data_IF_201148024695
#
_entry.id   IF_201148024695
#
_cell.length_a   1.000
_cell.length_b   1.000
_cell.length_c   1.000
_cell.angle_alpha   90.00
_cell.angle_beta   90.00
_cell.angle_gamma   90.00
#
_symmetry.space_group_name_H-M   'P 1'
#
loop_
_entity.id
_entity.type
_entity.pdbx_description
1 polymer ?
#
# COMPACT_ATOMS: atom_id res chain seq x y z
N UNK A 1 -0.69 -50.20 -13.40
CA UNK A 1 -1.26 -49.63 -12.79
C UNK A 1 -1.90 -49.51 -11.84
N UNK A 2 -1.87 -50.57 -10.37
CA UNK A 2 -2.25 -50.70 -9.25
C UNK A 2 -1.46 -49.65 -8.56
N UNK A 3 -0.67 -49.76 -8.30
CA UNK A 3 0.39 -49.06 -7.18
C UNK A 3 -0.20 -47.36 -7.94
N UNK A 4 -0.55 -46.44 -9.22
CA UNK A 4 -1.13 -45.80 -9.38
C UNK A 4 -2.66 -44.93 -8.65
N UNK A 5 -3.13 -46.40 -8.62
CA UNK A 5 -4.66 -46.10 -8.45
C UNK A 5 -4.46 -46.28 -6.25
N UNK A 6 -3.62 -46.80 -6.12
CA UNK A 6 -3.51 -47.23 -4.67
C UNK A 6 -3.22 -45.78 -3.77
N UNK A 7 -2.16 -45.22 -4.63
CA UNK A 7 -1.21 -43.87 -4.46
C UNK A 7 -2.12 -42.92 -3.84
N UNK A 8 -3.12 -43.17 -5.25
CA UNK A 8 -4.21 -42.01 -5.05
C UNK A 8 -5.17 -42.19 -3.89
N UNK A 9 -5.61 -43.42 -4.05
CA UNK A 9 -6.29 -43.57 -2.75
C UNK A 9 -5.84 -43.45 -1.53
N UNK A 10 -4.28 -43.37 -1.20
CA UNK A 10 -3.82 -43.00 0.02
C UNK A 10 -4.05 -41.18 0.07
N UNK A 11 -3.48 -40.50 -0.66
CA UNK A 11 -3.66 -39.10 -1.01
C UNK A 11 -5.53 -38.55 -0.24
N UNK A 12 -6.37 -39.24 -0.79
CA UNK A 12 -7.81 -39.16 -0.49
C UNK A 12 -7.71 -39.40 0.62
N UNK A 13 -7.19 -40.42 1.56
CA UNK A 13 -7.04 -40.75 2.68
C UNK A 13 -6.06 -39.80 3.61
N UNK A 14 -6.12 -38.60 3.19
CA UNK A 14 -4.58 -37.50 3.81
C UNK A 14 -3.45 -38.03 4.46
N UNK A 15 -2.80 -39.29 3.54
CA UNK A 15 -1.95 -40.07 3.71
C UNK A 15 -0.81 -39.61 2.63
N UNK A 16 -0.96 -38.30 2.83
CA UNK A 16 0.27 -38.09 0.87
C UNK A 16 1.66 -38.33 0.72
N UNK A 17 2.46 -38.78 2.55
CA UNK A 17 3.36 -39.27 2.23
C UNK A 17 3.38 -40.68 1.58
N UNK A 18 2.48 -41.03 1.91
CA UNK A 18 2.81 -42.82 1.88
C UNK A 18 2.16 -43.10 0.72
N UNK A 19 0.84 -41.83 -0.05
CA UNK A 19 0.35 -41.90 -1.28
C UNK A 19 1.52 -41.69 -2.13
N UNK A 20 2.82 -40.65 -1.98
CA UNK A 20 3.68 -40.31 -2.45
C UNK A 20 4.31 -41.53 -2.93
N UNK A 21 5.08 -41.99 -2.28
CA UNK A 21 5.78 -43.17 -2.16
C UNK A 21 5.62 -44.59 -2.57
N UNK A 22 3.85 -44.77 -3.23
CA UNK A 22 3.79 -45.78 -4.38
C UNK A 22 3.38 -44.82 -5.69
N UNK A 23 3.67 -43.62 -5.88
CA UNK A 23 2.78 -42.73 -7.02
C UNK A 23 4.64 -43.29 -7.46
N UNK A 24 5.59 -42.63 -6.97
CA UNK A 24 7.09 -42.59 -7.38
C UNK A 24 7.32 -44.04 -8.07
N UNK A 25 6.92 -45.15 -7.15
CA UNK A 25 7.21 -46.21 -7.50
C UNK A 25 6.86 -46.71 -8.79
N UNK A 26 5.29 -46.51 -8.77
CA UNK A 26 4.84 -46.78 -10.10
C UNK A 26 5.70 -45.62 -11.42
N UNK A 27 6.26 -44.82 -10.99
CA UNK A 27 7.50 -44.08 -12.35
C UNK A 27 8.57 -44.72 -12.56
N UNK A 28 8.67 -45.38 -11.50
CA UNK A 28 10.18 -45.88 -11.55
C UNK A 28 9.98 -47.45 -12.51
N UNK A 29 8.69 -47.73 -12.59
CA UNK A 29 8.22 -49.24 -13.18
C UNK A 29 8.51 -49.25 -14.78
N UNK A 30 8.73 -48.20 -15.34
CA UNK A 30 8.47 -47.68 -16.76
C UNK A 30 7.17 -48.47 -17.92
N UNK A 31 6.10 -49.12 -16.91
CA UNK A 31 4.90 -49.92 -17.35
C UNK A 31 3.51 -48.53 -17.24
N UNK A 32 3.85 -47.30 -17.52
CA UNK A 32 2.86 -46.02 -17.76
C UNK A 32 3.13 -45.49 -19.17
N UNK A 33 2.14 -45.25 -19.86
CA UNK A 33 2.10 -44.45 -20.83
C UNK A 33 2.55 -42.81 -20.58
N UNK A 34 3.57 -41.58 -21.80
CA UNK A 34 4.09 -41.13 -21.46
C UNK A 34 2.84 -39.92 -21.08
N UNK A 35 1.71 -40.08 -21.37
CA UNK A 35 0.51 -39.02 -20.53
C UNK A 35 0.19 -39.25 -19.12
N UNK A 36 0.58 -40.66 -18.79
CA UNK A 36 0.53 -40.90 -17.67
C UNK A 36 1.64 -40.47 -16.45
N UNK A 37 2.98 -40.40 -16.66
CA UNK A 37 3.97 -40.01 -16.71
C UNK A 37 4.08 -38.38 -16.51
N UNK A 38 3.53 -37.57 -17.32
CA UNK A 38 3.35 -36.42 -17.43
C UNK A 38 2.51 -35.76 -16.45
N UNK A 39 1.47 -36.56 -16.39
CA UNK A 39 0.30 -36.22 -15.58
C UNK A 39 0.34 -36.71 -13.63
N UNK A 40 1.67 -37.72 -13.85
CA UNK A 40 2.24 -38.11 -12.33
C UNK A 40 3.19 -37.34 -12.05
N UNK A 41 3.86 -36.39 -12.90
CA UNK A 41 5.15 -35.79 -12.61
C UNK A 41 4.61 -34.58 -11.77
N UNK A 42 3.41 -33.62 -12.41
CA UNK A 42 2.90 -32.56 -11.85
C UNK A 42 2.27 -32.88 -10.31
N UNK A 43 1.21 -34.83 -10.18
CA UNK A 43 0.95 -34.63 -9.04
C UNK A 43 1.76 -34.86 -7.85
N UNK A 44 3.15 -35.17 -8.21
CA UNK A 44 4.59 -35.56 -7.25
C UNK A 44 5.13 -34.18 -6.92
N UNK A 45 4.48 -33.16 -7.71
CA UNK A 45 5.18 -31.57 -7.77
C UNK A 45 4.42 -30.98 -7.03
N UNK A 46 3.06 -30.74 -7.11
CA UNK A 46 2.16 -30.63 -6.22
C UNK A 46 2.31 -31.32 -4.52
N UNK A 47 2.75 -32.50 -4.62
CA UNK A 47 2.33 -32.91 -3.00
C UNK A 47 3.54 -32.71 -2.39
N UNK A 48 4.96 -32.86 -3.25
CA UNK A 48 5.99 -31.91 -2.68
C UNK A 48 6.04 -30.45 -2.37
N UNK A 49 5.32 -29.78 -2.94
CA UNK A 49 5.14 -28.59 -2.67
C UNK A 49 4.77 -27.79 -1.48
N UNK A 50 3.31 -28.91 -1.18
CA UNK A 50 2.33 -29.08 -0.43
C UNK A 50 2.81 -29.45 1.08
N UNK A 51 4.50 -30.48 0.92
CA UNK A 51 4.86 -30.44 2.22
C UNK A 51 6.09 -30.12 2.31
N UNK A 52 6.45 -28.53 1.74
CA UNK A 52 7.85 -27.91 2.17
C UNK A 52 8.64 -28.34 1.03
N UNK A 53 8.53 -29.58 0.43
CA UNK A 53 9.83 -30.41 -0.34
C UNK A 53 10.28 -29.48 -1.62
N UNK A 54 10.41 -27.91 -1.85
CA UNK A 54 10.22 -27.31 -2.75
C UNK A 54 11.44 -27.61 -4.11
N UNK A 55 12.83 -28.13 -3.35
CA UNK A 55 13.59 -28.60 -4.80
C UNK A 55 12.94 -29.79 -5.42
N UNK A 56 12.42 -30.57 -4.65
CA UNK A 56 11.67 -31.92 -5.36
C UNK A 56 10.97 -32.07 -6.11
N UNK A 57 10.21 -30.33 -5.55
CA UNK A 57 8.76 -30.25 -6.71
C UNK A 57 8.81 -29.65 -7.18
N UNK A 58 9.94 -28.71 -7.75
CA UNK A 58 11.01 -28.08 -9.36
C UNK A 58 11.33 -29.09 -9.83
N UNK A 59 11.86 -30.07 -9.52
CA UNK A 59 12.38 -30.90 -10.10
C UNK A 59 11.00 -31.79 -11.18
N UNK A 60 10.26 -32.14 -10.40
CA UNK A 60 8.63 -32.97 -11.54
C UNK A 60 8.36 -32.02 -11.88
N UNK A 61 7.86 -30.60 -11.50
CA UNK A 61 7.48 -29.53 -12.09
C UNK A 61 7.55 -29.01 -13.38
N UNK A 62 9.12 -29.09 -13.19
CA UNK A 62 9.97 -28.17 -14.64
C UNK A 62 10.01 -29.72 -15.88
N UNK A 63 10.08 -30.79 -14.93
CA UNK A 63 10.40 -32.03 -16.11
C UNK A 63 8.61 -32.12 -16.57
N UNK A 64 7.83 -31.76 -15.82
CA UNK A 64 5.94 -31.74 -16.34
C UNK A 64 5.85 -30.35 -17.02
N UNK A 65 6.48 -29.75 -16.84
CA UNK A 65 6.55 -28.07 -17.87
C UNK A 65 7.09 -28.81 -18.72
N UNK A 66 8.48 -28.86 -19.13
CA UNK A 66 9.01 -29.22 -20.27
C UNK A 66 8.41 -30.48 -21.19
N UNK A 67 8.26 -31.18 -20.62
CA UNK A 67 7.51 -32.05 -21.60
C UNK A 67 6.58 -31.95 -22.54
N UNK A 68 5.22 -31.17 -21.48
CA UNK A 68 4.20 -30.46 -21.89
C UNK A 68 4.42 -29.25 -23.04
N UNK A 69 5.60 -28.76 -22.87
CA UNK A 69 5.68 -28.00 -23.87
C UNK A 69 6.38 -28.43 -25.31
N UNK A 70 7.15 -29.23 -25.08
CA UNK A 70 7.37 -30.43 -26.42
C UNK A 70 6.33 -31.23 -26.92
N UNK A 71 5.63 -31.74 -26.09
CA UNK A 71 4.26 -32.59 -26.73
C UNK A 71 3.22 -32.17 -26.59
N UNK A 72 3.14 -30.74 -26.72
CA UNK A 72 2.13 -30.22 -26.61
C UNK A 72 0.86 -30.45 -25.60
N UNK A 73 1.35 -30.87 -24.83
CA UNK A 73 0.16 -31.10 -23.72
C UNK A 73 -0.51 -30.13 -22.98
N UNK A 74 -1.72 -30.17 -22.88
CA UNK A 74 -2.48 -29.16 -21.60
C UNK A 74 -1.90 -28.92 -20.49
N UNK A 75 -1.05 -27.55 -20.42
CA UNK A 75 -0.34 -27.27 -19.26
C UNK A 75 -1.46 -26.22 -18.75
N UNK A 76 -1.37 -26.46 -17.41
CA UNK A 76 -2.80 -25.72 -16.64
C UNK A 76 -1.88 -24.53 -15.89
N UNK A 77 -2.29 -23.26 -15.80
CA UNK A 77 -1.69 -21.77 -15.44
C UNK A 77 -1.86 -22.26 -14.12
N UNK A 78 -2.02 -22.67 -13.34
CA UNK A 78 -2.12 -23.14 -11.78
C UNK A 78 -0.82 -24.30 -11.06
N UNK A 79 -0.90 -24.92 -12.51
CA UNK A 79 0.70 -25.77 -12.51
C UNK A 79 1.78 -24.89 -12.89
N UNK A 80 1.91 -24.08 -13.65
CA UNK A 80 2.93 -22.93 -13.72
C UNK A 80 3.01 -22.01 -13.44
N UNK A 81 2.20 -21.53 -12.21
CA UNK A 81 2.40 -20.90 -10.93
C UNK A 81 3.00 -21.57 -9.99
N UNK A 82 2.99 -22.75 -9.54
CA UNK A 82 3.60 -23.77 -8.72
C UNK A 82 4.50 -23.53 -8.73
N UNK A 83 5.52 -23.56 -10.20
CA UNK A 83 6.81 -23.49 -10.10
C UNK A 83 7.19 -22.01 -9.83
N UNK A 84 6.11 -21.11 -10.10
CA UNK A 84 7.06 -19.50 -9.62
C UNK A 84 6.96 -19.17 -8.11
N UNK A 85 6.02 -20.41 -7.45
CA UNK A 85 5.77 -20.09 -6.05
C UNK A 85 6.88 -21.34 -5.73
N UNK A 86 7.35 -22.34 -5.71
CA UNK A 86 8.28 -22.86 -5.95
C UNK A 86 9.61 -22.30 -5.69
N UNK A 87 10.07 -21.53 -6.54
CA UNK A 87 10.86 -20.66 -6.58
C UNK A 87 11.15 -19.48 -6.16
N UNK A 88 10.07 -19.45 -5.71
CA UNK A 88 9.66 -17.88 -4.47
C UNK A 88 10.16 -18.22 -3.13
N UNK A 89 9.81 -19.86 -2.90
CA UNK A 89 10.25 -20.37 -1.13
C UNK A 89 11.79 -20.42 -1.52
N UNK A 90 12.48 -20.97 -2.39
CA UNK A 90 13.59 -20.83 -2.68
C UNK A 90 14.75 -19.88 -2.56
N UNK A 91 14.19 -18.28 -2.21
CA UNK A 91 14.01 -17.19 -2.55
C UNK A 91 15.22 -16.82 -4.07
N UNK A 92 14.90 -17.66 -4.92
CA UNK A 92 15.29 -17.41 -6.34
C UNK A 92 14.31 -16.91 -7.26
N UNK A 93 14.44 -15.59 -6.95
CA UNK A 93 13.20 -14.89 -7.48
C UNK A 93 13.16 -14.21 -8.81
N UNK A 94 14.25 -14.67 -9.68
CA UNK A 94 14.44 -14.49 -11.05
C UNK A 94 13.52 -15.11 -11.74
N UNK A 95 13.93 -16.50 -11.40
CA UNK A 95 12.96 -17.68 -12.19
C UNK A 95 11.63 -17.84 -11.66
N UNK A 96 11.38 -17.39 -10.73
CA UNK A 96 10.21 -17.34 -9.83
C UNK A 96 8.78 -15.93 -10.76
N UNK A 97 9.45 -14.98 -10.51
CA UNK A 97 8.88 -13.91 -11.49
C UNK A 97 8.51 -14.27 -12.84
N UNK A 98 9.55 -15.28 -13.65
CA UNK A 98 9.40 -15.52 -14.76
C UNK A 98 8.54 -16.69 -15.15
N UNK A 99 8.26 -17.71 -13.99
CA UNK A 99 7.11 -18.50 -14.17
C UNK A 99 5.73 -18.14 -13.71
N UNK A 100 5.48 -17.01 -12.59
CA UNK A 100 4.45 -16.57 -12.34
C UNK A 100 3.43 -15.21 -13.53
N UNK A 101 4.41 -15.16 -14.35
CA UNK A 101 4.31 -13.62 -14.98
C UNK A 101 3.40 -15.00 -16.26
N UNK A 102 4.11 -15.95 -16.78
CA UNK A 102 3.70 -17.00 -17.72
C UNK A 102 2.20 -17.32 -17.35
N UNK A 103 2.06 -18.16 -16.13
CA UNK A 103 0.95 -18.35 -15.34
C UNK A 103 -0.22 -17.06 -15.55
N UNK A 104 0.18 -16.12 -15.25
CA UNK A 104 -0.67 -14.89 -15.71
C UNK A 104 -1.66 -14.60 -16.85
N UNK A 105 -0.43 -14.81 -17.85
CA UNK A 105 -0.61 -14.25 -19.25
C UNK A 105 -1.75 -15.53 -19.74
N UNK A 106 -1.58 -17.02 -19.23
CA UNK A 106 -2.09 -18.40 -19.61
C UNK A 106 -3.47 -18.40 -19.03
N UNK A 107 -3.60 -17.01 -18.05
CA UNK A 107 -5.04 -17.60 -17.11
C UNK A 107 -5.78 -16.40 -17.93
N UNK A 108 -7.55 -17.37 -17.70
CA UNK A 108 -8.51 -16.46 -18.36
C UNK A 108 -9.03 -15.28 -17.59
N UNK A 109 -8.78 -15.37 -15.95
CA UNK A 109 -9.36 -14.44 -14.52
C UNK A 109 -7.94 -14.14 -14.46
N UNK A 110 -8.74 -12.83 -13.66
CA UNK A 110 -7.83 -12.15 -12.53
C UNK A 110 -7.18 -13.28 -11.42
N UNK A 111 -6.81 -13.74 -10.98
CA UNK A 111 -6.02 -14.27 -9.77
C UNK A 111 -5.05 -14.01 -8.70
N UNK A 112 -5.74 -12.52 -8.04
CA UNK A 112 -5.22 -12.04 -6.80
C UNK A 112 -3.67 -12.32 -6.38
N UNK A 113 -3.99 -13.50 -5.57
CA UNK A 113 -2.55 -13.65 -4.79
C UNK A 113 -1.42 -14.26 -5.91
N UNK A 114 -1.34 -14.49 -7.22
CA UNK A 114 -0.44 -14.14 -8.33
C UNK A 114 0.21 -13.13 -8.92
N UNK A 115 -0.71 -11.93 -8.34
CA UNK A 115 -0.39 -10.65 -8.72
C UNK A 115 0.65 -10.18 -7.28
N UNK A 116 0.06 -10.42 -6.03
CA UNK A 116 0.56 -10.00 -4.80
C UNK A 116 1.87 -11.02 -5.16
N UNK A 117 1.58 -12.01 -5.36
CA UNK A 117 3.49 -12.49 -5.85
C UNK A 117 4.48 -12.38 -6.49
N UNK A 118 3.94 -11.89 -7.81
CA UNK A 118 4.88 -11.04 -9.08
C UNK A 118 4.94 -9.97 -7.96
N UNK A 119 4.40 -8.94 -7.63
CA UNK A 119 4.31 -7.62 -7.16
C UNK A 119 5.68 -8.11 -5.88
N UNK A 120 5.50 -9.07 -5.14
CA UNK A 120 6.38 -9.52 -3.81
C UNK A 120 8.03 -9.73 -4.75
N UNK A 121 7.81 -10.01 -6.04
CA UNK A 121 8.91 -11.11 -6.91
C UNK A 121 9.83 -9.80 -7.41
N UNK A 122 9.09 -8.83 -7.95
CA UNK A 122 9.73 -7.69 -8.59
C UNK A 122 10.04 -6.52 -7.35
N UNK A 123 9.72 -6.34 -6.17
CA UNK A 123 10.35 -5.69 -5.19
C UNK A 123 11.47 -6.01 -4.69
N UNK A 124 11.41 -8.03 -4.32
CA UNK A 124 12.84 -8.36 -3.94
C UNK A 124 13.42 -8.49 -5.01
N UNK A 125 13.44 -7.82 -6.11
CA UNK A 125 15.10 -8.38 -7.61
C UNK A 125 14.85 -6.49 -7.57
N UNK A 126 14.16 -5.29 -6.69
CA UNK A 126 14.50 -3.76 -7.03
C UNK A 126 13.97 -3.69 -8.20
N UNK A 127 13.09 -4.18 -8.80
CA UNK A 127 12.71 -3.90 -9.85
C UNK A 127 11.30 -3.26 -9.76
N UNK A 128 11.67 -1.80 -9.10
CA UNK A 128 10.34 -0.89 -9.01
C UNK A 128 9.85 -0.46 -10.01
N UNK A 129 9.80 -0.29 -11.31
CA UNK A 129 9.01 -0.32 -12.39
C UNK A 129 7.88 -1.50 -12.34
N UNK A 130 8.52 -2.34 -12.73
CA UNK A 130 7.65 -3.66 -12.83
C UNK A 130 6.80 -3.87 -11.20
N UNK A 131 7.55 -3.34 -10.03
CA UNK A 131 6.46 -3.53 -8.81
C UNK A 131 5.33 -2.48 -8.95
N UNK A 132 5.86 -1.29 -9.87
CA UNK A 132 4.70 -0.02 -9.85
C UNK A 132 3.20 -0.65 -10.79
N UNK A 133 3.70 -1.53 -11.82
CA UNK A 133 2.97 -1.47 -12.42
C UNK A 133 2.27 -2.99 -12.17
N UNK A 134 2.59 -3.59 -11.12
CA UNK A 134 1.88 -4.44 -10.73
C UNK A 134 0.86 -4.37 -9.43
N UNK A 135 1.37 -2.94 -8.91
CA UNK A 135 0.33 -2.21 -8.03
C UNK A 135 -0.88 -1.79 -8.51
N UNK A 136 -0.28 -1.03 -10.14
CA UNK A 136 -1.36 -0.52 -10.61
C UNK A 136 -2.42 -1.72 -10.89
N UNK A 137 -2.46 -2.63 -11.61
CA UNK A 137 -3.21 -3.49 -11.69
C UNK A 137 -3.88 -4.00 -10.43
N UNK A 138 -3.53 -4.24 -9.58
CA UNK A 138 -3.77 -4.41 -8.17
C UNK A 138 -4.81 -3.47 -8.19
N UNK A 139 -4.37 -2.39 -7.47
CA UNK A 139 -5.39 -1.20 -7.66
C UNK A 139 -6.58 -0.68 -8.66
N UNK A 140 -6.17 -1.40 -9.71
CA UNK A 140 -7.67 -1.26 -10.69
C UNK A 140 -8.16 -2.14 -10.65
N UNK A 141 -8.55 -3.48 -9.86
CA UNK A 141 -9.16 -4.07 -9.77
C UNK A 141 -9.50 -4.41 -8.55
N UNK A 142 -8.92 -4.06 -7.90
CA UNK A 142 -9.12 -3.53 -5.99
C UNK A 142 -9.10 -2.28 -5.28
N UNK A 143 -9.71 -0.98 -6.02
CA UNK A 143 -9.60 0.05 -5.74
C UNK A 143 -9.39 0.57 -4.43
N UNK A 144 -10.63 0.07 -3.85
CA UNK A 144 -10.74 0.04 -2.09
C UNK A 144 -9.93 -0.53 -0.75
N UNK A 145 -9.25 -1.44 -1.35
CA UNK A 145 -7.77 -2.08 -0.77
C UNK A 145 -6.86 -1.36 -0.35
N UNK A 146 -6.33 -0.67 0.72
CA UNK A 146 -5.95 0.10 1.00
C UNK A 146 -4.63 -0.28 1.02
N UNK A 147 -4.30 -1.79 1.19
CA UNK A 147 -2.92 -2.21 0.82
C UNK A 147 -2.27 -2.02 -0.36
N UNK A 148 -3.26 -2.16 -1.29
CA UNK A 148 -2.72 -2.11 -2.86
C UNK A 148 -2.30 -0.15 -3.01
N UNK A 149 -2.99 0.67 -2.63
CA UNK A 149 -2.67 1.83 -2.67
C UNK A 149 -1.53 2.39 -2.00
N UNK A 150 -1.12 1.85 -0.79
CA UNK A 150 0.20 2.05 0.04
C UNK A 150 1.65 1.36 -0.78
N UNK A 151 0.93 0.14 -1.29
CA UNK A 151 2.08 -0.24 -2.47
C UNK A 151 2.28 0.52 -3.48
N UNK A 152 1.31 1.17 -3.91
CA UNK A 152 1.89 1.76 -5.61
C UNK A 152 2.05 3.32 -4.95
N UNK A 153 2.07 3.59 -3.91
CA UNK A 153 2.35 5.06 -3.43
C UNK A 153 4.04 4.92 -2.86
N UNK A 154 4.07 3.74 -2.27
CA UNK A 154 5.45 3.37 -1.95
C UNK A 154 6.47 2.85 -3.44
N UNK A 155 6.10 2.51 -4.26
CA UNK A 155 6.66 2.45 -5.25
C UNK A 155 7.04 3.54 -6.14
N UNK A 156 6.10 4.52 -6.38
CA UNK A 156 6.11 5.88 -6.50
C UNK A 156 7.59 6.33 -6.17
N UNK A 157 7.67 6.64 -4.53
CA UNK A 157 8.81 7.40 -3.63
C UNK A 157 10.19 6.54 -4.23
N UNK A 158 9.94 4.88 -4.54
CA UNK A 158 11.16 4.71 -4.63
C UNK A 158 11.79 4.74 -6.19
N UNK A 159 10.82 5.46 -6.72
CA UNK A 159 11.51 5.95 -8.72
C UNK A 159 11.53 7.14 -8.56
N UNK A 160 11.38 8.27 -7.09
CA UNK A 160 11.35 9.46 -6.84
C UNK A 160 10.03 10.28 -7.87
N UNK A 161 8.78 9.44 -8.14
CA UNK A 161 8.10 10.17 -8.92
C UNK A 161 6.57 10.77 -7.51
N UNK A 162 7.21 11.67 -6.86
CA UNK A 162 6.74 12.75 -5.58
C UNK A 162 5.18 12.97 -5.88
N UNK A 163 4.52 13.09 -6.86
CA UNK A 163 3.34 13.49 -7.69
C UNK A 163 2.47 13.04 -7.57
N UNK A 164 3.05 11.41 -8.26
CA UNK A 164 2.42 10.07 -8.57
C UNK A 164 1.60 9.29 -7.16
N UNK A 165 3.16 9.56 -6.16
CA UNK A 165 2.83 8.89 -4.76
C UNK A 165 1.70 9.64 -3.92
N UNK A 166 1.55 10.96 -4.25
CA UNK A 166 0.45 11.96 -3.62
C UNK A 166 -0.88 11.81 -4.04
N UNK A 167 -0.47 11.64 -5.52
CA UNK A 167 -2.18 11.08 -6.78
C UNK A 167 -2.13 9.87 -5.96
N UNK A 168 -1.83 9.02 -5.53
CA UNK A 168 -2.24 8.24 -4.59
C UNK A 168 -3.63 7.86 -3.52
N UNK A 169 -2.43 8.61 -2.34
CA UNK A 169 -3.17 9.35 -1.32
C UNK A 169 -4.33 10.14 -1.46
N UNK A 170 -4.70 10.68 -2.48
CA UNK A 170 -5.53 11.79 -3.10
C UNK A 170 -6.93 10.70 -3.35
N UNK A 171 -6.20 9.92 -4.21
CA UNK A 171 -7.16 8.85 -4.88
C UNK A 171 -7.31 7.78 -3.70
N UNK A 172 -6.63 7.74 -2.61
CA UNK A 172 -6.91 6.82 -1.23
C UNK A 172 -8.49 7.58 -0.67
N UNK A 173 -8.32 9.03 -0.45
CA UNK A 173 -8.96 9.82 0.01
C UNK A 173 -10.63 9.68 -0.63
N UNK A 174 -10.60 9.67 -1.92
CA UNK A 174 -11.59 9.79 -3.10
C UNK A 174 -12.94 8.14 -2.67
N UNK A 175 -11.68 7.36 -2.46
CA UNK A 175 -12.14 5.70 -2.16
C UNK A 175 -12.48 5.91 -1.23
N UNK A 176 -12.35 6.89 0.18
CA UNK A 176 -12.77 6.22 1.55
C UNK A 176 -12.69 5.60 2.50
N UNK A 177 -10.89 5.14 1.66
CA UNK A 177 -9.78 4.26 2.79
C UNK A 177 -8.85 5.13 3.44
N UNK A 178 -8.94 5.90 3.49
CA UNK A 178 -7.77 6.74 4.76
C UNK A 178 -8.28 6.34 5.70
N UNK A 179 -7.67 6.11 6.59
CA UNK A 179 -8.67 5.71 8.14
C UNK A 179 -7.48 6.25 9.07
N UNK A 180 -5.75 6.43 8.89
CA UNK A 180 -4.94 7.11 10.03
C UNK A 180 -5.26 9.02 9.45
N UNK A 181 -4.90 9.34 10.50
CA UNK A 181 -4.23 10.80 10.87
C UNK A 181 -3.25 11.15 10.20
N UNK A 182 -2.36 10.10 10.18
CA UNK A 182 -1.10 10.29 9.67
C UNK A 182 -1.25 10.88 7.85
N UNK A 183 -2.33 10.13 7.16
CA UNK A 183 -2.59 9.97 5.93
C UNK A 183 -3.05 11.41 5.61
N UNK A 184 -3.64 12.24 6.35
CA UNK A 184 -4.61 12.94 5.79
C UNK A 184 -3.97 14.13 5.89
N UNK A 185 -2.49 14.21 7.52
CA UNK A 185 -1.60 15.58 7.75
C UNK A 185 -0.42 14.93 6.50
N UNK A 186 0.00 14.12 5.92
CA UNK A 186 1.08 13.88 4.74
C UNK A 186 0.36 14.33 3.97
N UNK A 187 -0.95 14.36 3.19
CA UNK A 187 -1.52 14.75 1.99
C UNK A 187 -1.85 16.66 2.06
N UNK A 188 -2.29 16.74 3.18
CA UNK A 188 -2.19 18.34 3.48
C UNK A 188 -1.26 19.26 3.10
N UNK A 189 -0.22 18.21 3.99
CA UNK A 189 1.19 19.32 3.73
C UNK A 189 2.00 19.04 2.40
N UNK A 190 1.36 17.84 1.91
CA UNK A 190 2.02 18.02 0.31
C UNK A 190 1.21 18.80 -0.53
N UNK A 191 -0.11 19.09 -0.08
CA UNK A 191 -0.63 20.33 -0.93
C UNK A 191 -0.27 21.59 -0.61
N UNK A 192 -0.18 21.88 0.64
CA UNK A 192 0.66 23.39 1.27
C UNK A 192 2.08 23.39 0.46
N UNK A 193 3.02 22.28 0.32
CA UNK A 193 4.10 22.21 -0.26
C UNK A 193 4.33 22.82 -1.68
N UNK A 194 2.90 21.83 -2.45
CA UNK A 194 2.56 22.12 -4.00
C UNK A 194 1.87 23.98 -4.27
N UNK A 195 1.86 24.99 -3.00
CA UNK A 195 1.26 26.04 -2.70
C UNK A 195 -0.32 25.92 -3.53
N UNK A 196 -1.08 24.87 -2.80
CA UNK A 196 -2.50 24.59 -2.88
C UNK A 196 -3.00 24.30 -1.84
N UNK A 197 -3.12 25.51 -0.76
CA UNK A 197 -3.91 25.56 0.42
C UNK A 197 -5.02 25.19 0.70
N UNK A 198 -5.69 25.32 -0.44
CA UNK A 198 -7.48 25.30 -0.50
C UNK A 198 -7.44 23.68 -0.28
N UNK A 199 -6.69 22.89 -0.94
CA UNK A 199 -6.58 21.28 -0.94
C UNK A 199 -6.32 20.93 0.45
N UNK A 200 -5.31 21.51 0.79
CA UNK A 200 -4.79 21.24 2.47
C UNK A 200 -5.70 21.24 3.13
N UNK A 201 -6.38 22.56 3.00
CA UNK A 201 -7.71 23.11 3.68
C UNK A 201 -9.22 21.90 3.85
N UNK A 202 -9.47 21.80 3.14
CA UNK A 202 -10.28 20.38 2.65
C UNK A 202 -10.07 19.17 3.02
N UNK A 203 -9.02 18.21 2.64
CA UNK A 203 -8.45 17.34 3.37
C UNK A 203 -7.94 17.26 4.93
N UNK A 204 -7.99 18.20 5.66
CA UNK A 204 -7.35 18.56 7.33
C UNK A 204 -9.11 18.49 7.74
N UNK A 205 -10.26 19.45 7.18
CA UNK A 205 -11.30 19.59 7.75
C UNK A 205 -12.26 18.31 7.55
N UNK A 206 -11.49 17.49 6.64
CA UNK A 206 -12.68 16.52 6.62
C UNK A 206 -12.23 15.32 7.70
N UNK A 207 -10.53 15.27 7.76
CA UNK A 207 -10.53 14.19 8.77
C UNK A 207 -10.83 14.67 10.29
N UNK A 208 -10.57 15.99 10.48
CA UNK A 208 -11.69 16.61 11.61
C UNK A 208 -12.83 16.10 11.62
N UNK A 209 -13.68 16.21 10.88
CA UNK A 209 -15.07 16.18 10.67
C UNK A 209 -15.19 14.31 10.85
N UNK A 210 -14.35 13.35 10.60
CA UNK A 210 -14.42 11.94 10.52
C UNK A 210 -14.12 11.46 11.74
N UNK A 211 -13.20 12.53 12.97
CA UNK A 211 -12.57 12.38 13.95
C UNK A 211 -11.46 11.42 13.60
N UNK A 212 -10.89 11.72 12.64
CA UNK A 212 -9.56 10.90 12.65
C UNK A 212 -7.96 11.95 12.68
N UNK A 213 -8.32 12.81 12.46
CA UNK A 213 -7.28 14.00 12.86
C UNK A 213 -8.05 14.15 14.44
N UNK A 214 -6.91 13.98 14.92
CA UNK A 214 -7.30 14.98 17.03
C UNK A 214 -7.13 16.41 16.46
N UNK A 215 -8.15 16.89 17.49
CA UNK A 215 -8.24 18.06 17.73
C UNK A 215 -6.80 18.93 18.55
N UNK A 216 -5.87 19.00 18.95
CA UNK A 216 -4.79 18.99 19.23
C UNK A 216 -3.97 20.76 18.87
N UNK A 217 -2.96 21.61 19.64
CA UNK A 217 -2.69 22.60 18.45
C UNK A 217 -1.83 22.24 17.61
N UNK A 218 -1.01 21.32 17.24
CA UNK A 218 -0.35 21.04 16.53
C UNK A 218 -1.03 20.62 14.82
N UNK A 219 -2.01 20.39 14.76
CA UNK A 219 -2.82 19.33 14.21
C UNK A 219 -4.43 21.06 13.74
N UNK A 220 -4.43 21.55 14.52
CA UNK A 220 -5.39 23.06 14.31
C UNK A 220 -4.50 23.87 13.60
N UNK A 221 -3.35 24.30 14.33
CA UNK A 221 -2.19 25.38 13.45
C UNK A 221 -2.02 24.63 12.12
N UNK A 222 -2.07 23.84 11.76
CA UNK A 222 -1.73 22.88 10.34
C UNK A 222 -2.99 23.14 9.45
N UNK A 223 -4.52 23.30 10.37
CA UNK A 223 -5.18 23.84 9.44
C UNK A 223 -5.74 25.31 9.66
N UNK A 224 -4.91 26.03 10.44
CA UNK A 224 -5.21 27.65 10.22
C UNK A 224 -4.18 27.63 9.61
N UNK A 225 -2.99 27.53 9.12
CA UNK A 225 -2.28 27.91 7.79
C UNK A 225 -2.63 27.37 6.75
N UNK A 226 -3.07 26.12 6.34
CA UNK A 226 -3.97 26.22 5.15
C UNK A 226 -4.77 27.03 5.13
N UNK A 227 -6.09 27.40 6.07
CA UNK A 227 -7.15 28.50 5.68
C UNK A 227 -6.62 29.92 5.25
N UNK A 228 -5.32 30.44 5.91
CA UNK A 228 -4.63 31.81 6.01
C UNK A 228 -3.96 31.35 4.48
N UNK A 229 -3.40 30.44 4.25
CA UNK A 229 -3.04 30.44 3.01
C UNK A 229 -4.14 30.45 1.37
N UNK A 230 -5.31 30.06 1.40
CA UNK A 230 -6.00 29.72 0.91
C UNK A 230 -7.03 31.32 1.47
N UNK A 231 -6.90 32.39 1.74
CA UNK A 231 -6.95 33.66 2.46
C UNK A 231 -8.88 33.32 3.02
N UNK A 232 -9.03 32.08 3.76
CA UNK A 232 -10.41 31.65 3.86
C UNK A 232 -10.09 32.43 5.77
N UNK A 233 -9.52 33.50 5.94
CA UNK A 233 -9.14 34.65 7.59
C UNK A 233 -10.08 34.30 8.40
N UNK A 234 -11.70 34.38 7.73
CA UNK A 234 -12.73 34.20 9.07
C UNK A 234 -12.64 32.98 9.76
N UNK A 235 -12.74 31.58 8.97
CA UNK A 235 -12.41 30.52 9.39
C UNK A 235 -10.77 29.73 10.47
N UNK A 236 -9.83 30.52 9.64
CA UNK A 236 -8.79 31.06 10.21
C UNK A 236 -8.63 31.39 11.55
N UNK A 237 -9.38 32.70 11.91
CA UNK A 237 -9.99 32.76 13.31
C UNK A 237 -10.29 32.11 14.06
N UNK A 238 -10.92 31.47 13.55
CA UNK A 238 -12.08 30.38 14.29
C UNK A 238 -11.08 29.51 14.91
N UNK A 239 -9.60 28.61 14.11
CA UNK A 239 -9.42 27.30 14.35
C UNK A 239 -7.99 28.07 15.03
N UNK A 240 -7.61 28.84 14.75
CA UNK A 240 -6.45 30.02 16.09
C UNK A 240 -6.96 29.84 17.22
N UNK A 241 -7.45 30.95 17.76
CA UNK A 241 -8.83 30.88 18.67
C UNK A 241 -8.84 29.36 19.48
N UNK A 242 -9.34 28.46 19.00
CA UNK A 242 -9.39 27.07 19.64
C UNK A 242 -8.23 26.70 19.79
N UNK A 243 -7.22 26.58 19.17
CA UNK A 243 -5.46 26.06 19.10
C UNK A 243 -4.85 26.98 20.30
N UNK A 244 -5.29 28.70 20.36
CA UNK A 244 -4.60 29.31 21.40
C UNK A 244 -5.08 29.03 23.14
N UNK A 245 -6.61 28.32 22.92
CA UNK A 245 -6.60 27.50 24.09
C UNK A 245 -6.15 26.39 24.64
N UNK A 246 -5.62 25.75 24.00
CA UNK A 246 -4.79 24.59 23.74
C UNK A 246 -3.47 24.39 24.45
N UNK A 247 -2.70 25.52 24.45
CA UNK A 247 -1.08 26.15 24.80
C UNK A 247 -1.35 27.91 24.91
N UNK A 248 0.32 27.42 25.88
CA UNK A 248 0.87 28.85 26.03
C UNK A 248 1.77 29.45 25.10
N UNK A 249 1.55 29.00 23.85
CA UNK A 249 1.87 29.18 22.39
C UNK A 249 1.70 30.76 22.64
N UNK A 250 2.87 31.43 22.27
CA UNK A 250 2.39 32.57 22.01
C UNK A 250 1.92 33.39 20.83
N UNK A 251 3.01 32.49 20.02
CA UNK A 251 2.54 32.66 18.28
C UNK A 251 1.22 32.73 18.00
N UNK A 252 0.49 32.12 18.82
CA UNK A 252 -1.03 31.79 17.98
C UNK A 252 -1.76 32.84 18.39
N UNK A 253 -1.93 33.49 19.47
CA UNK A 253 -2.96 34.11 19.62
C UNK A 253 -2.18 35.71 18.96
N UNK A 254 -0.45 35.78 18.76
CA UNK A 254 -0.16 37.27 18.07
C UNK A 254 -0.61 37.11 16.46
N UNK A 255 -0.66 35.64 15.93
CA UNK A 255 -1.17 35.37 14.78
C UNK A 255 -2.95 35.30 14.19
N UNK A 256 -3.85 35.20 15.67
CA UNK A 256 -4.75 35.45 16.01
C UNK A 256 -5.11 37.09 15.46
N UNK A 257 -4.21 37.98 16.72
CA UNK A 257 -4.50 39.22 16.18
C UNK A 257 -4.21 39.95 15.28
N UNK A 258 -3.36 39.36 14.29
CA UNK A 258 -2.90 40.24 13.47
C UNK A 258 -3.98 39.65 12.01
N UNK A 259 -5.06 38.71 11.97
CA UNK A 259 -6.33 38.05 11.46
C UNK A 259 -7.16 39.17 11.43
N UNK A 260 -7.25 39.05 13.23
CA UNK A 260 -8.89 40.39 13.35
C UNK A 260 -8.39 41.56 12.96
N UNK A 261 -7.21 41.85 13.22
CA UNK A 261 -6.81 43.06 12.41
C UNK A 261 -7.53 43.58 10.96
N UNK A 262 -6.84 42.30 9.92
CA UNK A 262 -7.31 42.41 8.70
C UNK A 262 -8.50 42.31 8.31
N UNK A 263 -9.55 41.64 9.65
CA UNK A 263 -10.94 41.23 9.01
C UNK A 263 -11.56 43.08 10.12
N UNK A 264 -10.67 43.83 10.33
CA UNK A 264 -11.35 45.22 11.04
C UNK A 264 -11.91 44.72 12.51
N UNK A 265 -11.43 43.97 12.90
CA UNK A 265 -11.89 43.53 14.15
C UNK A 265 -11.44 43.72 15.47
N UNK A 266 -11.38 45.41 15.88
CA UNK A 266 -10.44 45.91 16.67
C UNK A 266 -10.42 45.22 18.08
N UNK A 267 -11.18 45.28 18.24
CA UNK A 267 -11.57 44.81 19.87
C UNK A 267 -10.97 43.32 20.22
N UNK A 268 -11.23 42.24 19.28
CA UNK A 268 -10.83 40.87 19.78
C UNK A 268 -9.07 40.65 18.90
N UNK A 269 -8.70 41.63 18.20
CA UNK A 269 -7.37 41.67 17.75
C UNK A 269 -6.41 42.16 19.41
N UNK A 270 -7.06 43.24 19.84
CA UNK A 270 -6.32 43.88 21.00
C UNK A 270 -6.47 42.66 22.30
N UNK A 271 -7.29 42.04 22.53
CA UNK A 271 -7.61 40.84 23.58
C UNK A 271 -6.57 39.49 22.67
N UNK A 272 -6.15 39.52 21.62
CA UNK A 272 -5.39 38.55 20.89
C UNK A 272 -3.85 39.15 21.29
N UNK A 273 -3.53 40.20 20.71
CA UNK A 273 -1.95 40.79 21.29
C UNK A 273 -2.06 40.90 22.96
N UNK A 274 -2.84 41.15 23.80
CA UNK A 274 -2.76 40.66 25.47
C UNK A 274 -2.41 39.60 25.64
N UNK A 275 -3.26 38.56 24.86
CA UNK A 275 -3.05 37.09 25.40
C UNK A 275 -1.51 36.35 24.83
N UNK A 276 -0.96 36.84 23.38
CA UNK A 276 0.08 37.03 23.07
C UNK A 276 0.61 36.94 24.08
N UNK A 277 1.51 39.08 24.88
CA UNK A 277 2.08 38.99 25.78
C UNK A 277 1.95 38.32 27.16
N UNK A 278 1.01 37.97 27.30
CA UNK A 278 0.70 36.89 28.87
C UNK A 278 1.32 35.58 28.83
N UNK A 279 1.20 35.66 27.43
CA UNK A 279 2.07 33.79 27.23
C UNK A 279 3.43 33.94 26.69
N UNK A 280 4.13 35.15 26.16
CA UNK A 280 5.52 35.88 26.68
C UNK A 280 5.94 35.96 25.20
N UNK A 281 5.41 36.85 24.57
CA UNK A 281 5.33 37.40 23.00
C UNK A 281 6.37 38.56 23.58
N UNK A 282 7.59 38.39 23.06
CA UNK A 282 8.79 39.00 22.92
C UNK A 282 8.35 40.54 22.07
N UNK A 283 7.92 41.45 21.80
CA UNK A 283 7.60 42.77 21.38
C UNK A 283 8.92 43.50 21.27
N UNK A 284 10.07 43.04 20.95
CA UNK A 284 11.29 43.70 20.86
C UNK A 284 11.18 45.14 20.14
N UNK A 285 10.32 44.79 19.01
CA UNK A 285 9.96 45.90 17.85
C UNK A 285 8.71 47.18 18.08
N UNK A 286 8.08 46.87 19.54
CA UNK A 286 6.83 47.48 19.62
C UNK A 286 5.85 46.92 18.81
N UNK A 287 5.45 46.16 17.84
CA UNK A 287 4.91 45.68 17.37
C UNK A 287 3.55 46.30 17.86
N UNK A 288 2.84 45.12 18.79
CA UNK A 288 1.52 44.81 19.66
C UNK A 288 1.54 47.18 20.16
N UNK A 289 2.49 47.38 20.78
CA UNK A 289 2.26 48.68 21.26
C UNK A 289 1.55 49.54 19.73
N UNK A 290 1.85 49.22 19.24
CA UNK A 290 1.87 49.94 17.89
C UNK A 290 0.48 49.81 17.19
N UNK A 291 0.06 48.73 17.45
CA UNK A 291 -1.09 48.16 16.80
C UNK A 291 -2.04 48.23 17.74
N UNK A 292 -1.95 48.31 19.25
CA UNK A 292 -2.91 48.82 20.10
C UNK A 292 -3.05 50.35 20.52
N UNK A 293 -2.17 51.14 20.00
CA UNK A 293 -1.87 52.56 19.52
C UNK A 293 -2.26 53.22 20.71
N UNK A 294 -1.01 52.38 21.87
CA UNK A 294 -0.45 52.96 22.83
C UNK A 294 1.37 53.35 22.59
#
# INVERSE_FOLDING_TARGET
>A
MILKKYGFFLIRQDRAVEGLEFIEWALRKRALEDRDIHNLQYVVGQINASLGNYELALEKLLKWYEVGQARRYDLTPKGIALIGICYAQLEQYKPGLKYITIAIENANVFIKSWYELKFALHYRLDDFDGALTTSQELVANFPRDKKYLEQMGAMYNELDFDIESLSSLEFGLTQRVLEKERDYLLLSNFFMFKDVPIEAAKVLQEGFKNKIIKRNEENLESLANALIGSREYIKAADILSEASKLSDNPDLPYRLGQIELNLSRWEKAIESFKLAEKYGWDDEEGQIDYFIGI
#
